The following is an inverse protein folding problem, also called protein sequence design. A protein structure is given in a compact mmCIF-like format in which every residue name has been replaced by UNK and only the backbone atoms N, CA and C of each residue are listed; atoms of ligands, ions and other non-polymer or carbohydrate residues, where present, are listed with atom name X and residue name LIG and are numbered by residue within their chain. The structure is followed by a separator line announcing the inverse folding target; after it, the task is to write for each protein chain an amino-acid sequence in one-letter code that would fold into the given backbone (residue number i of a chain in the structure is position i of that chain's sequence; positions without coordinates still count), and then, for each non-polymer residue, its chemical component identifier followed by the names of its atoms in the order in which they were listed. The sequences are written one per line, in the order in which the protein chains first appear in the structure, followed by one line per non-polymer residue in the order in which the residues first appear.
data_IF_110892233420
#
_entry.id   IF_110892233420
#
_cell.length_a   1.000
_cell.length_b   1.000
_cell.length_c   1.000
_cell.angle_alpha   90.00
_cell.angle_beta   90.00
_cell.angle_gamma   90.00
#
_symmetry.space_group_name_H-M   'P 1'
#
loop_
_entity.id
_entity.type
_entity.pdbx_description
1 polymer ?
#
# COMPACT_ATOMS: atom_id res chain seq x y z
N UNK A 1 10.28 0.76 -0.15
CA UNK A 1 9.95 0.30 1.97
C UNK A 1 11.17 -0.92 1.79
N UNK A 2 12.04 -0.58 3.09
CA UNK A 2 13.07 -1.61 3.28
C UNK A 2 12.74 -2.87 4.02
N UNK A 3 11.07 -2.68 4.40
CA UNK A 3 10.02 -3.60 5.28
C UNK A 3 9.38 -4.67 4.47
N UNK A 4 9.48 -4.48 3.07
CA UNK A 4 8.73 -5.60 2.26
C UNK A 4 9.73 -6.46 1.43
N UNK A 5 10.01 -7.80 1.62
CA UNK A 5 11.00 -8.65 0.78
C UNK A 5 9.94 -8.88 -0.58
N UNK A 6 8.38 -8.71 -0.74
CA UNK A 6 7.75 -8.87 -1.81
C UNK A 6 7.64 -7.06 -2.74
N UNK A 7 7.70 -7.09 -4.02
CA UNK A 7 7.56 -6.04 -4.38
C UNK A 7 6.10 -6.29 -5.42
N UNK A 8 5.45 -4.68 -5.35
CA UNK A 8 4.19 -4.64 -6.70
C UNK A 8 5.00 -3.95 -7.22
N UNK A 9 4.57 -3.82 -8.91
CA UNK A 9 5.23 -3.44 -10.25
C UNK A 9 4.34 -3.38 -11.04
N UNK A 10 5.07 -1.82 -11.57
CA UNK A 10 3.73 -0.88 -12.11
C UNK A 10 4.11 -1.03 -14.15
N UNK A 11 3.05 -1.31 -14.62
CA UNK A 11 3.66 -1.24 -16.01
C UNK A 11 3.17 0.18 -16.87
N UNK A 12 3.48 0.76 -15.84
CA UNK A 12 2.85 2.65 -16.39
C UNK A 12 1.71 2.66 -15.25
N UNK A 13 1.61 4.51 -15.79
CA UNK A 13 0.47 4.81 -14.86
C UNK A 13 0.07 4.71 -13.34
N UNK A 14 1.14 4.27 -12.95
CA UNK A 14 0.93 4.55 -11.43
C UNK A 14 0.34 3.10 -10.88
N UNK A 15 -0.08 2.50 -11.95
CA UNK A 15 -0.97 1.11 -11.28
C UNK A 15 -0.15 -0.23 -10.98
N UNK A 16 -0.12 -0.53 -9.74
CA UNK A 16 0.83 -1.35 -9.51
C UNK A 16 -0.02 -3.19 -9.60
N UNK A 17 1.04 -3.98 -9.90
CA UNK A 17 0.35 -5.30 -9.31
C UNK A 17 1.07 -6.27 -8.71
N UNK A 18 0.42 -7.29 -7.44
CA UNK A 18 1.61 -7.78 -6.49
C UNK A 18 1.39 -9.32 -7.06
N UNK A 19 2.67 -10.06 -6.63
CA UNK A 19 2.51 -11.57 -6.38
C UNK A 19 1.49 -12.20 -5.82
N UNK A 20 1.11 -13.43 -5.70
CA UNK A 20 0.00 -13.98 -5.50
C UNK A 20 0.19 -13.76 -3.59
N UNK A 21 1.31 -13.93 -2.99
CA UNK A 21 1.87 -13.97 -2.24
C UNK A 21 1.58 -12.41 -1.12
N UNK A 22 1.29 -11.71 -1.85
CA UNK A 22 1.26 -10.30 -1.21
C UNK A 22 -0.23 -9.77 -1.81
N UNK A 23 -0.59 -8.26 -0.68
CA UNK A 23 -2.31 -8.52 -1.21
C UNK A 23 -2.23 -7.01 -0.02
N UNK A 24 -2.86 -6.30 -1.32
CA UNK A 24 -2.99 -5.10 -0.66
C UNK A 24 -4.77 -4.90 0.34
N UNK A 25 -5.10 -4.46 1.42
CA UNK A 25 -6.32 -4.08 1.60
C UNK A 25 -6.61 -2.78 2.13
N UNK A 26 -7.54 -2.13 1.96
CA UNK A 26 -7.72 -1.02 2.10
C UNK A 26 -8.91 -0.55 3.53
N UNK A 27 -8.03 0.00 4.68
CA UNK A 27 -9.01 0.39 5.59
C UNK A 27 -9.41 1.88 5.88
N UNK A 28 -10.51 2.00 6.62
CA UNK A 28 -10.60 3.33 6.65
C UNK A 28 -9.72 3.96 7.30
N UNK A 29 -9.98 5.69 7.14
CA UNK A 29 -8.96 6.53 7.45
C UNK A 29 -8.86 6.99 8.90
N UNK A 30 -10.33 7.12 9.53
CA UNK A 30 -10.53 7.42 10.52
C UNK A 30 -10.93 6.49 11.60
N UNK A 31 -10.90 5.14 11.39
CA UNK A 31 -11.33 3.78 12.27
C UNK A 31 -9.65 2.45 11.59
N UNK A 32 -9.04 2.47 12.25
CA UNK A 32 -8.13 1.70 11.90
C UNK A 32 -8.49 -0.15 11.70
N UNK A 33 -9.40 -0.05 12.89
CA UNK A 33 -10.10 -1.56 12.57
C UNK A 33 -10.80 -1.38 11.41
N UNK A 34 -11.92 -0.90 10.48
CA UNK A 34 -12.49 -1.28 9.85
C UNK A 34 -11.99 -1.13 8.28
N UNK A 35 -12.26 -2.13 7.45
CA UNK A 35 -12.12 -2.25 6.05
C UNK A 35 -12.72 -1.44 5.60
N UNK A 36 -12.17 -0.62 4.35
CA UNK A 36 -13.52 -0.50 3.74
C UNK A 36 -14.00 -1.29 2.34
N UNK A 37 -14.80 -1.60 2.09
CA UNK A 37 -15.82 -2.71 0.94
C UNK A 37 -16.27 -1.78 0.05
N UNK A 38 -15.59 -2.06 -1.12
CA UNK A 38 -16.10 -1.36 -2.58
C UNK A 38 -14.98 -0.89 -2.99
N UNK A 39 -14.96 -0.02 -4.09
CA UNK A 39 -14.29 0.95 -5.21
C UNK A 39 -13.91 2.43 -4.56
N UNK A 40 -13.80 2.32 -3.34
CA UNK A 40 -13.31 3.20 -2.25
C UNK A 40 -11.85 3.62 -2.15
N UNK A 41 -11.38 4.83 -2.10
CA UNK A 41 -10.33 4.86 -1.58
C UNK A 41 -9.32 4.46 -0.03
N UNK A 42 -8.59 4.53 0.58
CA UNK A 42 -8.44 4.41 1.88
C UNK A 42 -6.79 3.93 2.41
N UNK A 43 -6.78 4.08 3.58
CA UNK A 43 -5.52 3.90 4.13
C UNK A 43 -4.95 2.56 3.88
N UNK A 44 -3.29 2.25 2.83
CA UNK A 44 -2.82 1.23 2.42
C UNK A 44 -2.76 -0.11 3.48
N UNK A 45 -2.90 -1.36 3.75
CA UNK A 45 -2.59 -2.29 4.60
C UNK A 45 -1.94 -3.62 3.72
N UNK A 46 -0.69 -3.58 3.87
CA UNK A 46 -0.12 -4.38 2.80
C UNK A 46 -0.14 -5.93 3.53
N UNK A 47 -0.28 -6.97 3.45
CA UNK A 47 -0.48 -8.42 3.44
C UNK A 47 1.00 -9.02 2.52
N UNK A 48 2.28 -9.42 3.12
CA UNK A 48 3.64 -10.24 2.82
C UNK A 48 3.69 -11.21 3.23
N UNK A 49 3.37 -12.10 2.97
CA UNK A 49 3.33 -13.39 3.18
C UNK A 49 5.08 -14.07 2.73
N UNK A 50 5.71 -13.09 1.93
CA UNK A 50 6.69 -13.51 1.58
C UNK A 50 7.84 -12.92 3.04
N UNK A 51 7.76 -12.17 4.01
CA UNK A 51 7.94 -11.63 5.40
C UNK A 51 7.79 -12.58 6.28
N UNK A 52 9.05 -13.72 6.18
CA UNK A 52 8.29 -14.87 7.23
C UNK A 52 8.80 -15.18 8.30
N UNK A 53 10.24 -14.32 8.71
CA UNK A 53 10.73 -13.64 9.95
C UNK A 53 10.94 -12.40 9.88
N UNK A 54 9.68 -11.81 9.60
CA UNK A 54 9.70 -10.16 9.90
C UNK A 54 7.77 -9.58 9.81
N UNK A 55 7.42 -8.79 10.11
CA UNK A 55 6.53 -8.76 10.14
C UNK A 55 5.62 -8.88 8.79
N UNK A 56 4.69 -9.64 8.72
CA UNK A 56 3.94 -9.93 7.60
C UNK A 56 2.69 -8.50 7.20
N UNK A 57 1.81 -8.18 8.31
CA UNK A 57 0.97 -7.28 8.00
C UNK A 57 1.23 -5.95 8.74
N UNK A 58 1.39 -4.69 7.63
CA UNK A 58 2.24 -3.54 7.50
C UNK A 58 0.70 -2.71 7.40
N UNK A 59 0.42 -2.11 8.40
CA UNK A 59 -0.35 -0.79 8.29
C UNK A 59 0.78 0.30 7.71
N UNK A 60 0.42 1.07 6.64
CA UNK A 60 0.87 2.21 6.50
C UNK A 60 0.71 3.16 6.61
N UNK A 61 1.17 4.54 6.30
CA UNK A 61 0.20 5.83 6.35
C UNK A 61 0.72 6.37 4.42
N UNK A 62 -0.20 4.98 3.83
CA UNK A 62 0.13 5.57 2.09
C UNK A 62 -1.51 5.86 1.96
N UNK A 63 -2.12 6.57 0.87
CA UNK A 63 -3.72 6.18 0.59
C UNK A 63 -3.56 5.67 -0.56
N UNK A 64 -4.76 4.52 -0.65
CA UNK A 64 -4.59 3.58 -2.07
C UNK A 64 -5.75 3.61 -2.64
N UNK A 65 -5.95 3.08 -3.47
CA UNK A 65 -7.19 2.64 -4.59
C UNK A 65 -6.97 1.63 -4.97
N UNK A 66 -7.86 0.40 -5.17
CA UNK A 66 -7.97 -1.26 -5.08
C UNK A 66 -8.91 -1.41 -6.42
N UNK A 67 -8.86 -1.66 -7.67
CA UNK A 67 -9.29 -2.25 -8.91
C UNK A 67 -9.83 -3.33 -8.73
N UNK A 68 -11.20 -3.65 -9.45
CA UNK A 68 -11.64 -4.78 -9.37
C UNK A 68 -10.45 -5.85 -9.68
N UNK A 69 -9.54 -6.02 -10.62
CA UNK A 69 -9.02 -6.83 -11.37
C UNK A 69 -7.83 -6.77 -10.21
N UNK A 70 -8.05 -6.41 -8.94
CA UNK A 70 -6.99 -6.41 -7.41
C UNK A 70 -5.60 -5.83 -8.00
N UNK A 71 -5.40 -4.83 -8.91
CA UNK A 71 -4.51 -4.28 -9.01
C UNK A 71 -4.68 -2.68 -8.26
N UNK A 72 -3.73 -2.09 -7.88
CA UNK A 72 -3.72 -0.86 -6.70
C UNK A 72 -2.96 0.01 -7.32
N UNK A 73 -3.04 1.20 -7.20
CA UNK A 73 -2.67 2.84 -7.23
C UNK A 73 -2.19 3.28 -6.04
N UNK A 74 -1.33 3.91 -6.00
CA UNK A 74 -0.66 4.67 -4.43
C UNK A 74 -1.04 6.47 -5.09
N UNK A 75 -2.08 6.90 -4.04
CA UNK A 75 -2.74 8.37 -4.26
C UNK A 75 -2.11 9.30 -3.56
N UNK A 76 -1.30 8.94 -2.49
CA UNK A 76 -0.27 9.94 -1.91
C UNK A 76 -0.01 8.82 -0.33
N UNK A 77 0.08 9.84 0.29
CA UNK A 77 0.83 10.09 2.34
C UNK A 77 -0.53 10.35 2.83
N UNK A 78 -0.44 10.01 3.95
CA UNK A 78 -1.84 10.98 5.09
C UNK A 78 -1.35 12.53 4.99
N UNK A 79 -2.14 12.78 5.58
CA UNK A 79 -1.67 14.77 5.70
C UNK A 79 -0.88 14.43 7.17
N UNK A 80 0.32 15.30 7.25
CA UNK A 80 1.28 15.49 8.08
C UNK A 80 1.99 13.91 8.46
N UNK A 81 2.44 13.13 7.36
CA UNK A 81 3.21 11.82 7.35
C UNK A 81 4.17 12.02 6.77
N UNK A 82 5.18 12.04 7.72
CA UNK A 82 6.82 12.36 6.98
C UNK A 82 6.89 11.60 5.88
N UNK A 83 7.48 12.65 5.19
CA UNK A 83 8.32 12.34 3.48
C UNK A 83 8.83 11.15 3.54
N UNK A 84 8.81 10.18 3.22
CA UNK A 84 9.85 8.92 2.77
C UNK A 84 10.23 8.34 1.46
N UNK A 85 11.23 7.83 1.43
CA UNK A 85 11.58 7.65 0.14
C UNK A 85 13.63 7.94 -0.34
N UNK A 86 13.85 7.48 -1.09
CA UNK A 86 15.40 7.35 -1.70
C UNK A 86 15.74 8.74 -2.04
N UNK A 87 14.77 9.21 -2.71
CA UNK A 87 14.50 10.22 -3.77
C UNK A 87 14.06 12.05 -3.28
N UNK A 88 14.48 12.13 -2.19
CA UNK A 88 14.38 13.53 -0.83
C UNK A 88 15.59 14.48 -1.88
N UNK A 89 15.88 14.47 -2.86
CA UNK A 89 16.59 15.76 -2.95
C UNK A 89 16.04 16.22 -3.82
N UNK A 90 15.18 16.60 -4.61
CA UNK A 90 14.82 17.75 -4.92
C UNK A 90 13.63 18.79 -4.62
N UNK A 91 14.57 19.57 -4.01
CA UNK A 91 13.42 20.62 -3.62
C UNK A 91 14.17 21.51 -4.43
#
# INVERSE_FOLDING_TARGET
MTELLSQGYSYGKGIFNCPPWMKILLRDTSDPLSLVKGKQSGGINVIDLANFNSCSFIATQDLGKIYSNGSFEVLGRFDNADIRGCNLLVQ
#
